data_IF_882923812055
#
_entry.id   IF_882923812055
#
_cell.length_a   1.000
_cell.length_b   1.000
_cell.length_c   1.000
_cell.angle_alpha   90.00
_cell.angle_beta   90.00
_cell.angle_gamma   90.00
#
_symmetry.space_group_name_H-M   'P 1'
#
loop_
_entity.id
_entity.type
_entity.pdbx_description
1 polymer ?
#
# COMPACT_ATOMS: atom_id res chain seq x y z
N UNK A 1 -22.23 -6.64 3.13
CA UNK A 1 -21.52 -5.23 3.39
C UNK A 1 -21.55 -4.65 5.10
N UNK A 2 -20.55 -4.96 6.10
CA UNK A 2 -20.80 -5.30 6.97
C UNK A 2 -19.50 -3.73 6.89
N UNK A 3 -19.44 -3.19 7.68
CA UNK A 3 -17.85 -2.21 8.12
C UNK A 3 -16.29 -2.97 7.66
N UNK A 4 -16.77 -4.10 8.51
CA UNK A 4 -15.57 -4.64 8.09
C UNK A 4 -15.13 -5.04 7.11
N UNK A 5 -16.23 -5.45 6.36
CA UNK A 5 -15.97 -6.23 4.99
C UNK A 5 -15.29 -4.84 3.68
N UNK A 6 -16.06 -3.77 4.50
CA UNK A 6 -15.38 -2.41 3.86
C UNK A 6 -14.10 -2.25 3.59
N UNK A 7 -13.74 -2.40 5.00
CA UNK A 7 -12.03 -2.20 5.38
C UNK A 7 -11.56 -3.47 5.08
N UNK A 8 -11.61 -4.56 4.70
CA UNK A 8 -11.10 -5.63 4.30
C UNK A 8 -10.84 -5.21 2.69
N UNK A 9 -11.95 -4.60 1.73
CA UNK A 9 -12.15 -4.82 0.23
C UNK A 9 -11.09 -3.76 0.23
N UNK A 10 -11.01 -2.18 0.93
CA UNK A 10 -10.05 -1.61 0.88
C UNK A 10 -8.77 -1.50 1.21
N UNK A 11 -8.20 -2.03 2.22
CA UNK A 11 -7.04 -3.20 2.53
C UNK A 11 -6.41 -3.74 1.29
N UNK A 12 -7.46 -4.60 0.61
CA UNK A 12 -7.17 -5.35 -0.62
C UNK A 12 -6.27 -4.97 -1.52
N UNK A 13 -7.50 -3.91 -2.20
CA UNK A 13 -7.28 -3.06 -3.01
C UNK A 13 -5.87 -1.79 -2.84
N UNK A 14 -5.77 -1.13 -1.68
CA UNK A 14 -4.18 -0.88 -1.16
C UNK A 14 -2.80 -1.68 -1.15
N UNK A 15 -3.31 -2.76 -0.88
CA UNK A 15 -2.36 -3.63 -1.54
C UNK A 15 -1.96 -4.55 -2.56
N UNK A 16 -3.12 -3.81 -3.51
CA UNK A 16 -2.59 -4.25 -4.71
C UNK A 16 -1.83 -2.84 -5.61
N UNK A 17 -2.79 -1.61 -5.31
CA UNK A 17 -2.09 -0.35 -5.70
C UNK A 17 -0.21 -0.05 -5.32
N UNK A 18 -0.18 -0.79 -4.18
CA UNK A 18 1.32 -0.82 -3.46
C UNK A 18 2.26 -1.81 -3.31
N UNK A 19 1.85 -2.82 -4.45
CA UNK A 19 2.47 -4.04 -4.52
C UNK A 19 2.72 -4.64 -3.27
N UNK A 20 2.04 -4.86 -2.15
CA UNK A 20 2.46 -5.39 -0.95
C UNK A 20 1.59 -6.39 -0.35
N UNK A 21 1.46 -6.54 0.89
CA UNK A 21 0.08 -7.72 0.85
C UNK A 21 -1.52 -6.61 2.08
N UNK A 22 -2.28 -7.06 2.39
CA UNK A 22 -2.79 -6.38 2.82
C UNK A 22 -2.44 -6.66 4.73
N UNK A 23 -2.34 -7.38 5.04
CA UNK A 23 -1.71 -7.72 6.42
C UNK A 23 -0.49 -6.73 6.93
N UNK A 24 0.15 -5.98 5.94
CA UNK A 24 0.88 -5.11 6.10
C UNK A 24 0.39 -4.03 7.43
N UNK A 25 -0.81 -3.64 6.19
CA UNK A 25 -1.60 -2.46 6.95
C UNK A 25 -2.36 -2.76 8.46
N UNK A 26 -1.78 -4.10 9.09
CA UNK A 26 -2.36 -4.58 10.33
C UNK A 26 -1.15 -4.59 11.42
N UNK A 27 0.17 -4.58 10.78
CA UNK A 27 1.77 -4.34 11.77
C UNK A 27 1.38 -3.25 12.62
N UNK A 28 2.31 -3.51 13.67
CA UNK A 28 2.01 -2.17 14.91
C UNK A 28 3.24 -1.23 14.43
N UNK A 29 4.27 -1.47 13.38
CA UNK A 29 5.13 -1.00 13.33
C UNK A 29 4.93 -0.67 11.42
N UNK A 30 5.96 0.84 11.27
CA UNK A 30 5.48 1.11 9.82
C UNK A 30 6.58 0.09 9.21
N UNK A 31 5.61 0.15 7.84
CA UNK A 31 6.42 -1.13 6.50
C UNK A 31 6.79 -0.38 5.45
N UNK A 32 7.99 -0.50 5.24
CA UNK A 32 8.36 -0.44 3.67
C UNK A 32 8.61 -1.24 2.87
N UNK A 33 8.20 -1.23 1.83
CA UNK A 33 7.65 -2.29 0.31
C UNK A 33 8.62 -1.37 -1.09
N UNK A 34 8.79 -2.32 -1.61
CA UNK A 34 9.25 -2.15 -3.11
C UNK A 34 8.00 -1.36 -3.87
N UNK A 35 8.77 -0.15 -4.06
CA UNK A 35 7.75 0.69 -5.11
C UNK A 35 7.46 0.20 -6.16
N UNK A 36 6.00 -0.27 -7.12
CA UNK A 36 5.52 -0.64 -7.92
C UNK A 36 4.18 -1.00 -8.24
N UNK A 37 3.83 -1.15 -9.10
CA UNK A 37 2.28 -0.95 -9.39
C UNK A 37 1.92 -2.19 -10.00
N UNK A 38 1.22 -2.73 -8.54
CA UNK A 38 0.76 -4.72 -8.60
C UNK A 38 0.21 -4.96 -9.41
N UNK A 39 -0.29 -6.45 -9.41
CA UNK A 39 -1.24 -6.89 -10.33
C UNK A 39 -3.06 -6.36 -10.27
N UNK A 40 -3.41 -5.42 -11.06
CA UNK A 40 -4.90 -5.06 -10.69
C UNK A 40 -5.09 -3.79 -9.65
N UNK A 41 -3.86 -2.89 -9.21
CA UNK A 41 -3.70 -1.54 -9.50
C UNK A 41 -4.80 -0.45 -9.98
N UNK A 42 -5.51 0.37 -9.16
CA UNK A 42 -6.06 1.23 -10.21
C UNK A 42 -5.91 1.42 -11.35
N UNK A 43 -6.78 1.61 -12.02
CA UNK A 43 -6.07 2.09 -13.77
C UNK A 43 -5.48 3.09 -13.73
N UNK A 44 -5.61 4.47 -12.88
CA UNK A 44 -4.99 5.60 -13.24
C UNK A 44 -3.95 5.91 -11.90
N UNK A 45 -3.38 4.64 -11.87
CA UNK A 45 -2.09 4.65 -11.30
C UNK A 45 -1.31 4.59 -12.30
N UNK A 46 -0.05 5.71 -12.69
CA UNK A 46 0.89 5.50 -13.96
C UNK A 46 1.82 6.08 -13.14
N UNK A 47 3.25 5.47 -13.49
CA UNK A 47 4.57 5.87 -13.59
C UNK A 47 4.68 7.72 -14.15
N UNK A 48 5.23 8.20 -12.85
CA UNK A 48 5.88 7.96 -12.04
C UNK A 48 5.61 8.36 -10.71
N UNK A 49 5.39 7.36 -9.60
CA UNK A 49 5.24 7.76 -8.20
C UNK A 49 6.11 7.28 -7.33
N UNK A 50 6.99 8.53 -7.05
CA UNK A 50 8.38 8.34 -6.20
C UNK A 50 7.84 7.65 -4.46
N UNK A 51 6.67 8.15 -3.98
CA UNK A 51 6.59 6.91 -2.87
C UNK A 51 4.77 7.35 -3.15
N UNK A 52 4.24 6.11 -2.59
CA UNK A 52 3.06 6.25 -1.90
C UNK A 52 3.28 5.43 -0.23
N UNK A 53 2.09 6.36 -0.05
CA UNK A 53 1.98 6.26 1.51
C UNK A 53 0.31 6.03 1.95
N UNK A 54 -0.25 4.87 2.48
CA UNK A 54 -1.04 4.51 2.92
C UNK A 54 -1.47 4.45 4.35
N UNK A 55 -2.50 4.48 4.82
CA UNK A 55 -3.00 4.52 6.35
C UNK A 55 -4.15 3.81 6.76
N UNK A 56 -4.36 2.96 7.79
CA UNK A 56 -5.80 2.65 8.18
C UNK A 56 -5.69 2.98 9.83
N UNK A 57 -4.77 3.96 10.36
CA UNK A 57 -4.61 3.65 11.67
C UNK A 57 -3.64 3.31 12.62
N UNK A 58 -3.57 1.87 12.32
CA UNK A 58 -2.61 1.30 13.01
C UNK A 58 -0.85 1.98 13.11
N UNK A 59 -0.55 1.36 11.53
CA UNK A 59 0.73 1.99 10.63
C UNK A 59 0.75 2.53 9.63
N UNK A 60 1.77 2.79 8.68
CA UNK A 60 1.88 3.17 7.85
C UNK A 60 2.45 1.95 6.83
N UNK A 61 2.05 2.15 5.49
CA UNK A 61 2.99 1.13 4.52
C UNK A 61 3.37 2.33 3.44
N UNK A 62 4.78 2.16 2.91
CA UNK A 62 5.25 2.80 2.54
C UNK A 62 5.50 2.38 1.49
N UNK A 63 5.29 2.40 0.09
CA UNK A 63 5.95 1.92 -1.02
C UNK A 63 6.71 3.04 -1.70
N UNK A 64 8.07 2.87 -1.56
CA UNK A 64 9.17 3.49 -2.02
C UNK A 64 9.90 3.19 -3.20
N UNK A 65 10.17 3.81 -4.58
CA UNK A 65 10.80 3.62 -5.77
C UNK A 65 12.66 3.30 -4.72
N UNK A 66 13.02 2.29 -5.53
CA UNK A 66 14.16 1.84 -4.58
C UNK A 66 15.53 2.80 -4.64
N UNK A 67 15.64 4.08 -5.22
CA UNK A 67 16.16 4.78 -5.82
C UNK A 67 16.00 5.82 -4.34
N UNK A 68 15.08 5.81 -3.95
CA UNK A 68 14.95 7.14 -2.71
C UNK A 68 14.82 5.98 -1.10
N UNK A 69 15.40 4.66 -1.01
CA UNK A 69 15.27 4.11 0.02
C UNK A 69 15.96 3.80 1.16
N UNK A 70 17.39 4.70 0.80
CA UNK A 70 18.10 4.96 1.66
C UNK A 70 18.86 6.27 1.56
N UNK A 71 17.91 7.50 1.65
CA UNK A 71 18.11 9.30 1.50
C UNK A 71 17.23 9.56 2.69
#
# INVERSE_FOLDING_TARGET
MTNQEVLEIAMEQSAADLNCRAEDFLKNEPVVVRGGIGPGAKSYYQEPVSANLVSYGNNIVASVKEEYRGI
#
